data_IF_137405755958
#
_entry.id   IF_137405755958
#
_cell.length_a   1.000
_cell.length_b   1.000
_cell.length_c   1.000
_cell.angle_alpha   90.00
_cell.angle_beta   90.00
_cell.angle_gamma   90.00
#
_symmetry.space_group_name_H-M   'P 1'
#
loop_
_entity.id
_entity.type
_entity.pdbx_description
1 polymer ?
#
# COMPACT_ATOMS: atom_id res chain seq x y z
N UNK A 1 -25.20 5.30 21.18
CA UNK A 1 -23.40 5.82 20.78
C UNK A 1 -23.01 4.11 20.77
N UNK A 2 -23.28 3.57 21.80
CA UNK A 2 -22.81 2.12 22.16
C UNK A 2 -23.18 1.34 20.91
N UNK A 3 -24.37 1.45 20.20
CA UNK A 3 -25.19 0.56 19.47
C UNK A 3 -23.84 0.42 18.19
N UNK A 4 -23.62 2.40 17.89
CA UNK A 4 -22.69 2.19 16.75
C UNK A 4 -20.93 1.95 17.00
N UNK A 5 -20.56 1.90 18.11
CA UNK A 5 -19.14 1.53 18.76
C UNK A 5 -18.37 0.07 17.79
N UNK A 6 -19.21 -1.03 17.40
CA UNK A 6 -18.54 -1.99 17.02
C UNK A 6 -18.72 -1.97 14.98
N UNK A 7 -19.35 -1.06 14.73
CA UNK A 7 -19.34 -0.18 13.34
C UNK A 7 -18.07 1.04 13.05
N UNK A 8 -17.93 1.79 14.14
CA UNK A 8 -17.48 2.76 13.98
C UNK A 8 -15.52 2.37 13.79
N UNK A 9 -15.51 1.27 14.77
CA UNK A 9 -14.02 0.88 14.94
C UNK A 9 -13.55 -0.14 14.84
N UNK A 10 -13.96 -0.95 13.68
CA UNK A 10 -14.13 -2.06 12.90
C UNK A 10 -13.28 -1.13 11.52
N UNK A 11 -12.37 -1.91 11.02
CA UNK A 11 -11.15 -1.16 10.05
C UNK A 11 -11.70 -1.55 8.62
N UNK A 12 -13.24 -2.60 8.59
CA UNK A 12 -13.69 -3.22 7.90
C UNK A 12 -14.39 -2.42 7.08
N UNK A 13 -15.09 -2.80 5.95
CA UNK A 13 -16.15 -1.94 5.35
C UNK A 13 -17.05 -2.88 5.34
N UNK A 14 -17.96 -2.12 5.84
CA UNK A 14 -19.96 -3.09 6.74
C UNK A 14 -20.89 -2.34 5.63
N UNK A 15 -21.65 -3.25 5.43
CA UNK A 15 -23.22 -2.92 4.82
C UNK A 15 -24.12 -2.99 5.81
N UNK A 16 -24.72 -1.85 6.57
CA UNK A 16 -25.53 -1.81 7.51
C UNK A 16 -26.91 -1.88 7.54
N UNK A 17 -27.95 -2.45 8.12
CA UNK A 17 -29.09 -2.35 7.84
C UNK A 17 -29.89 -1.89 9.02
N UNK A 18 -30.23 -0.27 9.04
CA UNK A 18 -30.94 0.65 9.51
C UNK A 18 -32.57 1.00 9.97
N UNK A 19 -32.90 0.13 10.91
CA UNK A 19 -34.04 0.55 11.88
C UNK A 19 -34.52 1.85 11.46
N UNK A 20 -35.24 2.05 10.53
CA UNK A 20 -35.87 3.75 10.99
C UNK A 20 -37.64 3.57 11.11
N UNK A 21 -38.41 3.89 11.95
CA UNK A 21 -39.76 3.90 11.93
C UNK A 21 -40.33 2.08 11.39
N UNK A 22 -39.66 1.12 11.88
CA UNK A 22 -40.58 -0.28 11.58
C UNK A 22 -40.08 -0.29 9.85
N UNK A 23 -39.31 0.52 9.18
CA UNK A 23 -38.51 -0.47 7.90
C UNK A 23 -36.92 -0.14 7.69
N UNK A 24 -36.69 -1.12 7.10
CA UNK A 24 -35.62 -1.80 7.50
C UNK A 24 -34.63 -1.30 6.40
N UNK A 25 -33.48 -0.56 6.11
CA UNK A 25 -33.21 0.35 5.13
C UNK A 25 -31.38 -0.19 4.75
N UNK A 26 -31.23 -0.34 4.03
CA UNK A 26 -30.09 -1.00 3.52
C UNK A 26 -28.93 0.35 3.45
N UNK A 27 -27.73 0.60 4.06
CA UNK A 27 -26.85 1.31 3.97
C UNK A 27 -25.70 1.31 4.25
N UNK A 28 -24.65 2.03 4.06
CA UNK A 28 -23.30 1.83 4.25
C UNK A 28 -22.51 3.76 4.68
N UNK A 29 -21.82 3.21 5.50
CA UNK A 29 -20.96 4.18 6.66
C UNK A 29 -20.25 5.13 5.48
N UNK A 30 -20.71 6.61 5.39
CA UNK A 30 -20.22 7.38 4.46
C UNK A 30 -19.40 7.95 5.19
N UNK A 31 -19.37 8.85 6.14
CA UNK A 31 -18.55 10.05 7.03
C UNK A 31 -18.52 9.61 8.21
N UNK A 32 -17.86 9.88 8.93
CA UNK A 32 -17.59 9.99 10.61
C UNK A 32 -16.92 11.06 11.12
N UNK A 33 -17.34 11.58 12.03
CA UNK A 33 -16.57 12.87 12.87
C UNK A 33 -16.76 12.21 14.36
N UNK A 34 -15.57 12.57 14.72
CA UNK A 34 -14.94 11.93 15.80
C UNK A 34 -14.41 13.94 17.00
N UNK A 35 -14.80 13.56 17.93
CA UNK A 35 -14.09 14.51 19.16
C UNK A 35 -13.05 14.34 19.48
N UNK A 36 -12.06 15.36 18.68
CA UNK A 36 -10.67 15.40 18.62
C UNK A 36 -10.16 15.01 20.23
N UNK A 37 -10.79 15.55 21.34
CA UNK A 37 -9.77 15.10 23.01
C UNK A 37 -10.78 13.48 23.53
N UNK A 38 -12.16 13.86 22.84
CA UNK A 38 -12.60 12.26 23.49
C UNK A 38 -12.99 11.10 23.26
N UNK A 39 -12.54 11.66 21.74
CA UNK A 39 -12.71 10.22 20.81
C UNK A 39 -14.14 10.15 20.34
N UNK A 40 -15.39 10.96 21.13
CA UNK A 40 -16.52 10.05 20.84
C UNK A 40 -17.34 10.80 19.65
N UNK A 41 -17.93 10.20 19.17
CA UNK A 41 -19.06 10.49 17.92
C UNK A 41 -19.51 11.19 17.82
N UNK A 42 -19.62 12.18 17.09
CA UNK A 42 -19.81 13.94 16.76
C UNK A 42 -21.24 13.73 15.81
N UNK A 43 -21.13 12.98 14.72
CA UNK A 43 -22.03 12.77 13.64
C UNK A 43 -21.38 11.84 12.42
N UNK A 44 -22.46 10.94 12.35
CA UNK A 44 -22.38 10.03 11.45
C UNK A 44 -23.07 9.67 10.24
N UNK A 45 -22.63 9.92 9.05
CA UNK A 45 -23.41 9.73 7.98
C UNK A 45 -23.63 8.51 7.36
N UNK A 46 -24.63 7.78 7.24
CA UNK A 46 -25.52 6.76 6.25
C UNK A 46 -25.71 7.01 4.43
N UNK A 47 -25.12 6.41 3.34
CA UNK A 47 -25.98 6.30 2.11
C UNK A 47 -26.75 5.20 2.31
N UNK A 48 -27.90 5.12 1.90
CA UNK A 48 -28.81 4.73 1.48
C UNK A 48 -28.45 3.70 0.34
N UNK A 49 -28.11 2.23 0.28
CA UNK A 49 -28.15 1.62 -1.15
C UNK A 49 -29.26 1.53 -1.72
N UNK A 50 -28.69 1.55 -3.00
CA UNK A 50 -29.93 1.44 -4.33
C UNK A 50 -29.28 -0.04 -4.99
N UNK A 51 -29.71 -0.97 -5.11
CA UNK A 51 -29.69 -2.14 -5.85
C UNK A 51 -28.63 -1.47 -7.18
N UNK A 52 -29.40 -0.63 -8.15
CA UNK A 52 -28.76 -0.12 -9.44
C UNK A 52 -27.93 1.03 -9.15
N UNK A 53 -27.78 1.31 -8.45
CA UNK A 53 -26.95 2.95 -8.25
C UNK A 53 -25.55 2.40 -7.50
N UNK A 54 -24.55 2.96 -8.52
CA UNK A 54 -23.18 2.47 -8.13
C UNK A 54 -22.77 3.91 -6.85
N UNK A 55 -22.24 3.29 -5.90
CA UNK A 55 -21.75 3.70 -4.82
C UNK A 55 -20.41 3.93 -4.41
N UNK A 56 -19.88 5.14 -4.05
CA UNK A 56 -18.32 5.42 -3.49
C UNK A 56 -18.32 5.03 -1.91
N UNK A 57 -17.42 4.44 -1.63
CA UNK A 57 -16.75 4.22 -0.49
C UNK A 57 -15.10 4.18 -0.22
N UNK A 58 -14.71 4.36 0.74
CA UNK A 58 -13.09 4.07 1.55
C UNK A 58 -13.29 2.42 1.78
N UNK A 59 -12.53 1.26 1.17
CA UNK A 59 -12.65 0.13 1.25
C UNK A 59 -10.93 -0.10 2.15
N UNK A 60 -10.13 -0.89 2.70
CA UNK A 60 -9.75 -0.82 3.78
C UNK A 60 -8.44 -1.56 2.81
N UNK A 61 -7.43 -1.52 2.50
CA UNK A 61 -6.23 -2.51 1.92
C UNK A 61 -5.43 -3.05 3.11
N UNK A 62 -5.77 -4.05 2.64
CA UNK A 62 -4.54 -5.11 4.14
C UNK A 62 -3.25 -5.60 2.98
N UNK A 63 -2.38 -5.54 3.54
CA UNK A 63 -1.22 -5.76 2.99
C UNK A 63 -0.98 -7.17 3.72
N UNK A 64 -0.86 -8.32 2.67
CA UNK A 64 -0.40 -9.81 2.47
C UNK A 64 1.33 -9.63 2.10
N UNK A 65 1.42 -11.22 2.86
CA UNK A 65 3.00 -11.67 2.53
C UNK A 65 4.47 -10.67 3.08
N UNK A 66 5.48 -11.01 3.22
CA UNK A 66 6.11 -10.53 3.55
C UNK A 66 7.45 -10.11 2.56
N UNK A 67 7.82 -8.84 1.88
CA UNK A 67 8.45 -8.67 0.67
C UNK A 67 9.76 -8.69 0.92
N UNK A 68 10.44 -8.94 -0.41
CA UNK A 68 11.97 -9.60 -0.61
C UNK A 68 12.47 -7.88 0.11
N UNK A 69 12.38 -6.97 -0.34
CA UNK A 69 13.09 -5.50 -0.06
C UNK A 69 12.96 -5.28 1.60
N UNK A 70 11.75 -5.72 2.22
CA UNK A 70 11.90 -5.95 3.42
C UNK A 70 13.40 -6.78 4.04
N UNK A 71 13.22 -7.99 3.55
CA UNK A 71 13.77 -9.31 3.85
C UNK A 71 15.67 -8.42 3.83
N UNK A 72 15.46 -7.48 2.72
CA UNK A 72 16.93 -7.24 2.19
C UNK A 72 17.24 -5.71 3.16
N UNK A 73 16.48 -5.68 4.39
CA UNK A 73 16.85 -4.56 5.54
C UNK A 73 16.00 -3.07 4.93
N UNK A 74 15.19 -3.26 3.38
CA UNK A 74 14.47 -2.00 3.36
C UNK A 74 13.04 -2.01 4.36
N UNK A 75 12.75 -0.74 4.19
CA UNK A 75 11.45 -0.28 4.89
C UNK A 75 10.12 -0.52 3.93
N UNK A 76 8.91 -1.07 4.34
CA UNK A 76 7.63 -1.16 3.83
C UNK A 76 7.22 0.32 3.88
N UNK A 77 6.50 0.41 3.12
CA UNK A 77 5.90 2.07 3.50
C UNK A 77 4.11 2.10 2.87
N UNK A 78 3.06 1.91 3.45
CA UNK A 78 1.65 1.88 2.98
C UNK A 78 1.55 3.22 2.76
N UNK A 79 1.24 4.16 2.05
CA UNK A 79 0.83 4.94 1.49
C UNK A 79 -0.77 5.29 1.62
N UNK A 80 -1.93 4.30 1.30
CA UNK A 80 -2.56 4.27 1.05
C UNK A 80 -3.25 3.02 2.28
N UNK A 81 -4.13 3.54 3.42
CA UNK A 81 -4.69 2.63 3.88
C UNK A 81 -5.88 2.23 3.78
N UNK A 82 -6.55 3.30 2.99
CA UNK A 82 -7.89 2.76 2.67
C UNK A 82 -7.86 3.53 1.05
N UNK A 83 -8.97 2.75 0.15
CA UNK A 83 -9.01 3.13 -1.74
C UNK A 83 -10.33 3.50 -1.26
N UNK A 84 -10.94 4.81 -1.93
CA UNK A 84 -12.13 4.73 -2.80
C UNK A 84 -12.28 4.51 -3.80
N UNK A 85 -13.35 3.73 -3.77
CA UNK A 85 -13.47 2.21 -4.58
C UNK A 85 -15.25 3.12 -5.17
N UNK A 86 -15.43 3.03 -6.37
CA UNK A 86 -16.59 3.09 -7.04
C UNK A 86 -17.15 2.06 -7.68
N UNK A 87 -18.06 1.20 -7.11
CA UNK A 87 -19.13 -0.01 -7.00
C UNK A 87 -20.53 -0.18 -6.99
N UNK A 88 -20.86 -1.28 -7.25
CA UNK A 88 -22.56 -0.96 -7.61
C UNK A 88 -22.35 -2.51 -6.05
N UNK A 89 -23.25 -2.17 -5.30
CA UNK A 89 -23.54 -2.50 -3.81
C UNK A 89 -23.17 -4.39 -4.17
N UNK A 90 -23.60 -5.00 -4.76
CA UNK A 90 -23.33 -6.67 -4.95
C UNK A 90 -21.96 -6.94 -5.50
N UNK A 91 -20.96 -5.85 -6.06
CA UNK A 91 -19.75 -6.14 -6.53
C UNK A 91 -18.74 -5.36 -5.41
N UNK A 92 -19.38 -4.75 -3.86
CA UNK A 92 -18.43 -3.93 -3.55
C UNK A 92 -17.32 -5.19 -2.73
N UNK A 93 -16.29 -5.11 -2.56
CA UNK A 93 -15.02 -6.02 -1.73
C UNK A 93 -15.18 -5.01 -0.39
N UNK A 94 -15.05 -5.97 0.62
CA UNK A 94 -14.93 -5.81 2.39
C UNK A 94 -13.30 -5.49 2.63
N UNK A 95 -12.61 -5.62 1.77
CA UNK A 95 -11.31 -6.04 1.58
C UNK A 95 -10.83 -5.53 0.35
N UNK A 96 -9.41 -4.86 0.10
CA UNK A 96 -8.58 -5.01 -1.17
C UNK A 96 -7.40 -5.55 -0.38
N UNK A 97 -7.02 -6.96 -0.74
CA UNK A 97 -6.15 -7.88 -0.28
C UNK A 97 -5.04 -7.47 -1.66
N UNK A 98 -3.54 -6.99 -1.10
CA UNK A 98 -2.28 -6.68 -1.26
C UNK A 98 -1.37 -7.45 -1.65
N UNK A 99 -0.54 -7.98 -2.39
CA UNK A 99 0.89 -9.12 -2.04
C UNK A 99 1.48 -8.12 -2.40
N UNK A 100 3.11 -7.75 -1.39
CA UNK A 100 4.07 -7.77 -1.14
C UNK A 100 5.27 -7.97 -1.23
N UNK A 101 5.09 -9.40 -1.21
CA UNK A 101 6.03 -10.40 -2.00
C UNK A 101 7.32 -10.01 -2.44
N UNK A 102 6.66 -10.07 -4.05
CA UNK A 102 7.44 -9.24 -5.10
C UNK A 102 8.71 -8.37 -5.14
N UNK A 103 7.83 -7.89 -3.79
CA UNK A 103 8.48 -5.83 -3.90
C UNK A 103 9.84 -6.26 -3.19
N UNK A 104 10.56 -5.31 -4.22
CA UNK A 104 12.05 -5.01 -3.58
C UNK A 104 12.06 -3.82 -3.33
N UNK A 105 13.54 -3.92 -3.26
CA UNK A 105 14.29 -2.18 -2.41
C UNK A 105 13.71 -1.25 -3.44
N UNK A 106 13.38 -0.22 -3.59
CA UNK A 106 13.11 0.87 -4.25
C UNK A 106 11.79 0.45 -5.12
N UNK A 107 11.09 -0.93 -5.18
CA UNK A 107 9.65 -0.67 -5.72
C UNK A 107 8.50 -0.18 -5.12
N UNK A 108 7.76 -0.06 -6.18
CA UNK A 108 6.62 0.53 -5.59
C UNK A 108 5.34 -0.01 -6.41
N UNK A 109 4.18 -0.15 -5.87
CA UNK A 109 2.91 -0.68 -6.30
C UNK A 109 2.04 0.35 -6.45
N UNK A 110 1.29 0.35 -7.46
CA UNK A 110 0.45 1.37 -8.18
C UNK A 110 -1.03 1.11 -7.97
N UNK A 111 -1.74 2.04 -7.87
CA UNK A 111 -3.30 1.02 -8.02
C UNK A 111 -3.00 0.93 -9.42
N UNK A 112 -2.90 0.93 -10.31
CA UNK A 112 -2.93 0.39 -11.63
C UNK A 112 -2.94 -1.09 -11.36
N UNK A 113 -1.90 -1.22 -10.80
CA UNK A 113 -1.68 -2.91 -10.51
C UNK A 113 -2.67 -3.52 -9.99
N UNK A 114 -3.72 -2.68 -8.97
CA UNK A 114 -4.54 -3.22 -8.45
C UNK A 114 -6.42 -3.92 -9.17
N UNK A 115 -6.43 -3.12 -10.17
CA UNK A 115 -7.29 -2.81 -11.23
C UNK A 115 -8.33 -3.99 -11.36
N UNK A 116 -9.21 -4.47 -11.11
CA UNK A 116 -10.76 -5.53 -11.08
C UNK A 116 -11.44 -5.02 -12.13
N UNK A 117 -12.09 -5.41 -12.88
CA UNK A 117 -13.73 -5.41 -13.63
C UNK A 117 -14.66 -5.09 -12.74
N UNK A 118 -14.95 -5.72 -11.54
CA UNK A 118 -16.06 -5.58 -10.92
C UNK A 118 -16.16 -4.18 -10.24
N UNK A 119 -15.21 -3.02 -10.16
CA UNK A 119 -15.16 -2.18 -9.49
C UNK A 119 -13.66 -0.78 -9.90
N UNK A 120 -14.45 -0.15 -9.84
CA UNK A 120 -13.20 1.30 -10.67
C UNK A 120 -12.74 2.31 -9.32
N UNK A 121 -11.18 2.42 -9.54
CA UNK A 121 -10.77 3.65 -8.31
C UNK A 121 -11.09 4.80 -8.69
N UNK A 122 -11.18 5.71 -8.01
CA UNK A 122 -11.24 6.89 -7.88
C UNK A 122 -9.76 7.74 -8.29
N UNK A 123 -8.89 6.52 -7.47
CA UNK A 123 -7.57 7.41 -6.96
C UNK A 123 -6.69 7.47 -8.83
N UNK A 124 -5.90 8.42 -8.89
CA UNK A 124 -5.49 8.09 -10.22
C UNK A 124 -4.29 6.71 -10.76
N UNK A 125 -4.29 6.23 -11.34
CA UNK A 125 -3.44 4.79 -12.06
C UNK A 125 -2.23 5.21 -11.40
N UNK A 126 -1.53 5.78 -11.26
CA UNK A 126 0.05 6.19 -10.85
C UNK A 126 0.14 6.50 -9.64
N UNK A 127 -1.25 6.43 -8.53
CA UNK A 127 -1.26 6.67 -7.10
C UNK A 127 -0.53 5.05 -6.28
N UNK A 128 0.74 5.87 -5.63
CA UNK A 128 1.10 4.23 -4.90
C UNK A 128 0.71 4.08 -3.75
N UNK A 129 0.14 2.87 -3.68
CA UNK A 129 -0.15 1.89 -2.81
C UNK A 129 0.62 1.66 -1.60
N UNK A 130 1.73 1.19 -1.65
CA UNK A 130 2.95 0.80 -1.19
C UNK A 130 3.99 0.90 -1.80
N UNK A 131 5.09 1.00 -0.78
CA UNK A 131 6.44 1.18 -1.52
C UNK A 131 7.09 0.47 -0.77
N UNK A 132 8.27 -0.09 -1.01
CA UNK A 132 9.83 -0.26 -0.04
C UNK A 132 10.63 0.41 -0.17
N UNK A 133 11.03 1.55 0.50
CA UNK A 133 12.36 2.32 0.96
C UNK A 133 13.58 1.54 1.46
N UNK A 134 14.60 2.66 0.95
CA UNK A 134 15.50 1.93 1.53
C UNK A 134 16.22 2.55 2.99
N UNK A 135 16.37 1.89 4.19
CA UNK A 135 16.87 2.41 5.62
C UNK A 135 17.50 2.68 5.48
N UNK A 136 17.97 3.47 6.21
CA UNK A 136 19.11 4.04 6.65
C UNK A 136 20.50 3.27 7.30
N UNK A 137 20.74 1.93 7.71
CA UNK A 137 21.03 0.59 8.34
C UNK A 137 21.24 0.09 6.74
N UNK A 138 20.88 0.07 5.70
CA UNK A 138 20.19 -1.01 4.67
C UNK A 138 21.70 0.37 3.53
N UNK A 139 21.67 1.46 3.62
CA UNK A 139 22.35 2.26 2.91
C UNK A 139 24.56 2.48 3.45
N UNK A 140 24.29 2.05 5.03
CA UNK A 140 25.84 1.74 5.94
C UNK A 140 26.10 0.00 5.14
N UNK A 141 25.01 -0.69 5.29
CA UNK A 141 25.88 -2.22 4.52
C UNK A 141 25.97 -2.06 3.24
N UNK A 142 25.35 -1.15 2.49
CA UNK A 142 25.43 -1.30 0.89
C UNK A 142 26.66 -0.73 0.51
N UNK A 143 27.26 0.01 1.37
CA UNK A 143 28.56 1.15 1.08
C UNK A 143 29.48 0.44 1.61
N UNK A 144 29.49 -0.54 2.04
CA UNK A 144 30.69 -1.42 2.57
C UNK A 144 30.98 -2.44 1.53
N UNK A 145 29.49 -2.91 1.17
CA UNK A 145 30.15 -4.24 0.30
C UNK A 145 30.49 -3.82 -0.98
N UNK A 146 29.99 -2.49 -1.80
CA UNK A 146 30.59 -1.84 -2.80
C UNK A 146 32.31 -1.28 -2.43
N UNK A 147 32.72 -1.07 -1.83
CA UNK A 147 33.73 -0.61 -1.54
C UNK A 147 35.17 -2.19 -1.57
N UNK A 148 34.21 -3.29 -0.87
CA UNK A 148 35.48 -4.22 -1.04
C UNK A 148 35.46 -4.97 -2.48
N UNK A 149 34.40 -4.62 -3.23
CA UNK A 149 34.36 -5.43 -4.66
C UNK A 149 35.16 -4.33 -5.71
N UNK A 150 35.43 -2.89 -5.26
CA UNK A 150 36.45 -1.63 -5.83
C UNK A 150 37.95 -2.61 -5.74
N UNK A 151 37.68 -3.09 -4.43
CA UNK A 151 39.01 -3.33 -3.95
C UNK A 151 40.12 -4.54 -4.33
N UNK A 152 39.05 -5.63 -4.67
CA UNK A 152 39.67 -6.76 -5.54
C UNK A 152 39.74 -6.79 -6.98
N UNK A 153 39.78 -5.59 -7.95
CA UNK A 153 39.50 -5.48 -9.44
C UNK A 153 41.22 -4.61 -9.47
N UNK A 154 41.31 -3.44 -8.88
CA UNK A 154 42.84 -3.06 -9.34
C UNK A 154 43.77 -4.29 -8.88
N UNK A 155 43.78 -4.83 -8.08
CA UNK A 155 45.17 -5.80 -7.67
C UNK A 155 45.66 -6.68 -9.29
N UNK A 156 44.97 -7.33 -10.33
CA UNK A 156 45.09 -8.22 -11.01
C UNK A 156 45.47 -7.71 -12.59
N UNK A 157 45.30 -5.98 -12.55
CA UNK A 157 46.07 -5.21 -14.08
C UNK A 157 46.95 -4.29 -14.10
N UNK A 158 48.11 -4.99 -12.71
CA UNK A 158 49.37 -3.93 -12.67
C UNK A 158 50.51 -5.22 -12.98
N UNK A 159 50.33 -6.47 -13.74
CA UNK A 159 51.24 -7.07 -14.06
C UNK A 159 51.95 -7.96 -15.32
N UNK A 160 51.26 -6.94 -16.59
CA UNK A 160 51.55 -7.24 -18.12
C UNK A 160 51.81 -6.18 -18.69
N UNK A 161 52.50 -5.17 -18.35
CA UNK A 161 53.12 -4.28 -19.27
C UNK A 161 54.47 -3.69 -18.97
N UNK A 162 55.51 -4.65 -19.08
CA UNK A 162 57.31 -3.87 -18.66
C UNK A 162 58.24 -4.96 -19.60
N UNK A 163 58.08 -5.00 -20.56
CA UNK A 163 59.00 -5.99 -21.68
C UNK A 163 59.23 -5.90 -22.89
N UNK A 164 58.97 -4.71 -23.59
CA UNK A 164 59.62 -4.82 -25.18
C UNK A 164 59.70 -3.26 -25.10
N UNK A 165 60.98 -2.95 -25.31
CA UNK A 165 61.57 -2.17 -26.20
C UNK A 165 63.32 -1.53 -26.00
N UNK A 166 63.99 -2.59 -26.56
CA UNK A 166 65.50 -2.15 -27.06
C UNK A 166 66.23 -2.95 -27.82
N UNK A 167 66.24 -2.59 -29.06
CA UNK A 167 66.37 -3.21 -29.86
C UNK A 167 66.39 -3.01 -31.17
N UNK A 168 67.31 -1.53 -31.46
CA UNK A 168 67.90 -0.96 -32.92
C UNK A 168 68.14 0.35 -33.14
N UNK A 169 69.19 0.40 -32.99
CA UNK A 169 69.68 1.05 -33.97
C UNK A 169 70.81 2.79 -32.95
#
# INVERSE_FOLDING_TARGET
EKSFKNLVYTPEAHTVSIEVDGQTIPAVLQDIQFHPITDRILHVDFYQLSEDKPVIMEVPVRITGRSKGVVAGGVLRQSFRKLKVKAIPANLPDEIVVDVTPLRIGNKLYVAALKNEAYTFMHPDNAVVAAVKMSRNAMKGGAAAMEDEDEEEVTEGAAEATTEETSAE
#
